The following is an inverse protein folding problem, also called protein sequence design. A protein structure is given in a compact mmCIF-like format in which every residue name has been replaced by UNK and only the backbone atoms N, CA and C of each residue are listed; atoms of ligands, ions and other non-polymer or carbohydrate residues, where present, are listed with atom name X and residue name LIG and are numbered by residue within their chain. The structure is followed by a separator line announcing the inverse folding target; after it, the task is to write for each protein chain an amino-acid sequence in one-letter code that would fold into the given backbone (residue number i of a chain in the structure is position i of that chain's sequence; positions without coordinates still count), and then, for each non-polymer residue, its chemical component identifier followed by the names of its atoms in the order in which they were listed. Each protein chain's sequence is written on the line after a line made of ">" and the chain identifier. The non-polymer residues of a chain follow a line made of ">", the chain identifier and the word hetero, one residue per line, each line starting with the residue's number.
data_IF_325424844780
#
_entry.id   IF_325424844780
#
_cell.length_a   1.000
_cell.length_b   1.000
_cell.length_c   1.000
_cell.angle_alpha   90.00
_cell.angle_beta   90.00
_cell.angle_gamma   90.00
#
_symmetry.space_group_name_H-M   'P 1'
#
loop_
_entity.id
_entity.type
_entity.pdbx_description
1 polymer ?
#
# COMPACT_ATOMS: atom_id res chain seq x y z
N UNK A 1 35.40 -6.35 -27.69
CA UNK A 1 34.25 -6.22 -28.27
C UNK A 1 33.49 -5.29 -27.10
N UNK A 2 33.10 -4.36 -27.58
CA UNK A 2 32.53 -3.26 -26.93
C UNK A 2 30.68 -3.33 -26.58
N UNK A 3 30.11 -3.93 -25.70
CA UNK A 3 28.95 -4.27 -26.13
C UNK A 3 28.27 -2.60 -25.54
N UNK A 4 27.88 -2.14 -26.81
CA UNK A 4 26.64 -0.89 -26.71
C UNK A 4 25.96 -1.33 -25.69
N UNK A 5 25.38 -0.91 -24.34
CA UNK A 5 24.46 -1.52 -23.77
C UNK A 5 23.32 -0.49 -24.61
N UNK A 6 22.33 -0.68 -25.20
CA UNK A 6 20.81 -0.46 -25.70
C UNK A 6 20.55 0.21 -24.74
N UNK A 7 20.56 1.81 -24.39
CA UNK A 7 19.53 2.51 -23.53
C UNK A 7 18.16 2.42 -23.85
N UNK A 8 17.39 1.79 -22.95
CA UNK A 8 15.88 2.16 -23.57
C UNK A 8 14.71 3.53 -23.75
N UNK A 9 15.47 4.43 -23.65
CA UNK A 9 15.50 5.95 -23.51
C UNK A 9 16.01 6.19 -25.17
N UNK A 10 16.40 6.35 -26.27
CA UNK A 10 16.79 6.77 -27.24
C UNK A 10 15.35 7.24 -28.17
N UNK A 11 14.66 8.48 -27.30
CA UNK A 11 13.29 9.01 -27.34
C UNK A 11 13.69 9.88 -28.63
N UNK A 12 15.54 10.49 -28.82
CA UNK A 12 15.66 11.30 -29.67
C UNK A 12 15.35 10.78 -31.24
N UNK A 13 15.61 9.48 -31.14
CA UNK A 13 15.75 8.48 -32.82
C UNK A 13 14.35 8.31 -33.03
N UNK A 14 12.85 8.61 -32.43
CA UNK A 14 11.79 8.32 -32.58
C UNK A 14 11.05 9.22 -33.75
N UNK A 15 10.40 8.35 -35.04
CA UNK A 15 9.89 9.91 -36.05
C UNK A 15 8.59 10.20 -35.00
N UNK A 16 8.14 12.03 -35.41
CA UNK A 16 6.71 12.26 -34.57
C UNK A 16 5.90 11.60 -35.11
N UNK A 17 6.02 10.97 -36.35
CA UNK A 17 4.55 10.19 -37.05
C UNK A 17 4.89 8.24 -35.93
N UNK A 18 5.77 8.08 -35.77
CA UNK A 18 5.81 6.71 -34.72
C UNK A 18 4.95 6.72 -33.29
N UNK A 19 5.53 8.18 -32.92
CA UNK A 19 5.36 8.13 -31.41
C UNK A 19 3.73 8.27 -31.40
N UNK A 20 3.14 9.31 -32.32
CA UNK A 20 1.80 9.90 -32.78
C UNK A 20 0.74 8.19 -33.20
N UNK A 21 1.37 7.10 -33.88
CA UNK A 21 0.80 5.94 -33.82
C UNK A 21 0.66 4.99 -32.49
N UNK A 22 1.99 5.31 -32.02
CA UNK A 22 2.02 4.68 -30.64
C UNK A 22 1.25 5.11 -29.92
N UNK A 23 1.38 6.39 -29.52
CA UNK A 23 0.07 7.01 -28.78
C UNK A 23 -1.40 6.82 -28.81
N UNK A 24 -1.58 6.48 -30.20
CA UNK A 24 -3.20 6.07 -30.51
C UNK A 24 -3.11 4.77 -30.26
N UNK A 25 -2.23 3.91 -30.56
CA UNK A 25 -2.57 2.03 -29.79
C UNK A 25 -2.21 2.26 -28.68
N UNK A 26 -1.86 3.07 -27.74
CA UNK A 26 -1.59 3.10 -26.31
C UNK A 26 -2.81 3.61 -25.74
N UNK A 27 -3.52 4.51 -26.68
CA UNK A 27 -5.08 5.12 -25.98
C UNK A 27 -6.12 3.98 -26.58
N UNK A 28 -5.68 3.20 -27.56
CA UNK A 28 -7.21 2.27 -27.73
C UNK A 28 -6.90 0.92 -26.83
N UNK A 29 -5.50 0.71 -26.25
CA UNK A 29 -5.75 -0.40 -25.34
C UNK A 29 -6.02 0.47 -23.97
N UNK A 30 -5.78 1.31 -23.89
CA UNK A 30 -6.09 2.04 -22.26
C UNK A 30 -7.98 1.82 -22.43
N UNK A 31 -8.94 1.94 -23.66
CA UNK A 31 -10.08 2.59 -23.50
C UNK A 31 -11.05 0.79 -23.30
N UNK A 32 -10.11 -0.37 -24.05
CA UNK A 32 -10.49 -1.37 -24.44
C UNK A 32 -9.96 -2.17 -22.47
N UNK A 33 -8.79 -1.44 -21.97
CA UNK A 33 -9.12 -1.88 -20.74
C UNK A 33 -9.99 -1.57 -19.83
N UNK A 34 -10.01 -0.46 -19.87
CA UNK A 34 -11.11 0.46 -19.06
C UNK A 34 -12.61 -0.36 -19.35
N UNK A 35 -12.66 -0.31 -20.69
CA UNK A 35 -14.74 -1.31 -20.97
C UNK A 35 -14.33 -2.76 -19.82
N UNK A 36 -12.98 -3.65 -20.86
CA UNK A 36 -13.40 -4.76 -19.88
C UNK A 36 -12.74 -4.64 -18.10
N UNK A 37 -12.86 -3.72 -17.56
CA UNK A 37 -12.74 -3.70 -16.27
C UNK A 37 -14.14 -2.94 -15.85
N UNK A 38 -15.26 -2.45 -16.77
CA UNK A 38 -15.99 -1.47 -16.55
C UNK A 38 -16.98 -3.11 -16.19
N UNK A 39 -16.94 -4.37 -16.97
CA UNK A 39 -17.49 -5.25 -17.30
C UNK A 39 -17.44 -6.58 -16.38
N UNK A 40 -16.15 -6.27 -15.36
CA UNK A 40 -16.21 -6.88 -14.40
C UNK A 40 -17.15 -6.88 -12.66
N UNK A 41 -17.22 -8.03 -12.34
CA UNK A 41 -17.86 -8.08 -11.03
C UNK A 41 -17.18 -7.19 -10.12
N UNK A 42 -18.12 -6.06 -9.68
CA UNK A 42 -17.28 -5.00 -8.27
C UNK A 42 -17.64 -5.81 -7.69
N UNK A 43 -16.41 -6.23 -6.35
CA UNK A 43 -16.07 -6.79 -5.15
C UNK A 43 -17.23 -5.96 -3.99
N UNK A 44 -17.88 -6.65 -3.36
CA UNK A 44 -18.77 -6.05 -2.09
C UNK A 44 -17.83 -5.09 -1.57
N UNK A 45 -16.60 -5.39 -1.05
CA UNK A 45 -15.73 -4.78 -0.56
C UNK A 45 -15.63 -3.28 -1.17
N UNK A 46 -15.26 -3.73 -1.91
CA UNK A 46 -14.95 -2.14 -3.15
C UNK A 46 -16.05 -1.13 -3.33
N UNK A 47 -17.27 -1.62 -3.97
CA UNK A 47 -18.53 -1.43 -3.66
C UNK A 47 -19.06 -0.44 -2.30
N UNK A 48 -18.88 -1.10 -1.18
CA UNK A 48 -18.65 -0.33 0.23
C UNK A 48 -17.91 1.05 0.11
N UNK A 49 -16.15 0.82 0.10
CA UNK A 49 -15.43 1.42 -0.37
C UNK A 49 -15.50 2.96 -0.88
N UNK A 50 -15.94 2.75 -1.90
CA UNK A 50 -16.29 3.71 -3.17
C UNK A 50 -17.20 4.01 -2.51
N UNK A 51 -18.44 3.75 -2.14
CA UNK A 51 -19.78 4.80 -1.58
C UNK A 51 -19.25 5.50 -0.46
N UNK A 52 -18.51 5.11 0.50
CA UNK A 52 -17.84 5.93 1.65
C UNK A 52 -17.08 6.98 0.93
N UNK A 53 -16.39 6.44 0.11
CA UNK A 53 -15.38 7.66 -0.39
C UNK A 53 -15.62 8.98 -1.24
N UNK A 54 -16.89 8.43 -2.02
CA UNK A 54 -17.87 8.92 -2.73
C UNK A 54 -18.45 10.75 -2.23
N UNK A 55 -18.96 10.44 -0.94
CA UNK A 55 -19.68 11.19 0.23
C UNK A 55 -18.15 12.26 0.68
N UNK A 56 -18.52 13.78 0.49
CA UNK A 56 -17.57 14.80 1.24
C UNK A 56 -16.78 14.64 2.37
N UNK A 57 -17.55 13.40 3.45
CA UNK A 57 -17.53 13.50 4.71
C UNK A 57 -16.60 11.98 5.11
N UNK A 58 -17.16 11.10 3.98
CA UNK A 58 -16.72 9.85 3.76
C UNK A 58 -14.97 9.46 4.02
N UNK A 59 -14.27 10.62 3.19
CA UNK A 59 -12.64 10.34 2.91
C UNK A 59 -12.18 10.80 4.36
N UNK A 60 -12.78 11.87 4.72
CA UNK A 60 -12.20 12.20 5.88
C UNK A 60 -12.07 11.51 7.10
N UNK A 61 -13.65 10.80 7.07
CA UNK A 61 -13.96 10.00 7.91
C UNK A 61 -13.08 8.89 7.76
N UNK A 62 -12.84 8.11 6.73
CA UNK A 62 -11.72 7.01 6.41
C UNK A 62 -10.10 7.12 6.83
N UNK A 63 -9.89 8.44 6.63
CA UNK A 63 -8.58 8.72 6.96
C UNK A 63 -7.95 9.25 8.72
N UNK A 64 -9.52 9.55 9.33
CA UNK A 64 -9.16 9.36 10.47
C UNK A 64 -9.25 8.27 11.48
N UNK A 65 -10.22 7.49 10.71
CA UNK A 65 -10.05 5.95 11.75
C UNK A 65 -9.50 5.08 11.23
N UNK A 66 -8.35 5.09 9.71
CA UNK A 66 -7.07 4.81 9.77
C UNK A 66 -5.66 5.81 10.61
N UNK A 67 -6.02 6.73 10.68
CA UNK A 67 -4.86 7.08 11.75
C UNK A 67 -5.00 7.17 13.11
N UNK A 68 -6.51 7.55 13.44
CA UNK A 68 -6.40 8.10 15.33
C UNK A 68 -7.08 6.54 15.60
N UNK A 69 -7.52 5.21 14.87
CA UNK A 69 -8.06 3.96 15.47
C UNK A 69 -7.22 3.14 14.96
N UNK A 70 -6.76 2.56 13.63
CA UNK A 70 -6.39 1.62 13.25
C UNK A 70 -4.33 1.74 13.83
N UNK A 71 -4.00 2.87 13.46
CA UNK A 71 -2.67 3.01 13.47
C UNK A 71 -2.09 3.09 15.18
N UNK A 72 -2.40 3.63 15.88
CA UNK A 72 -1.93 3.83 17.40
C UNK A 72 -1.68 2.09 18.33
N UNK A 73 -0.49 2.27 18.41
CA UNK A 73 -0.43 1.20 19.08
C UNK A 73 -1.49 1.03 20.98
N UNK A 74 -1.74 2.44 21.37
CA UNK A 74 -2.02 2.44 23.18
C UNK A 74 -3.59 1.98 22.18
N UNK A 75 -4.30 1.41 22.81
CA UNK A 75 -5.60 1.11 22.62
C UNK A 75 -6.77 2.12 23.19
N UNK A 76 -6.43 2.71 24.21
CA UNK A 76 -7.38 3.64 25.64
C UNK A 76 -7.62 5.18 24.01
N UNK A 77 -5.88 4.78 23.60
CA UNK A 77 -6.32 6.49 22.66
C UNK A 77 -6.98 5.99 21.59
N UNK A 78 -6.83 5.05 20.87
CA UNK A 78 -7.88 4.72 19.78
C UNK A 78 -9.36 4.59 19.88
N UNK A 79 -9.42 4.16 21.05
CA UNK A 79 -11.02 3.95 21.74
C UNK A 79 -11.44 5.20 21.88
N UNK A 80 -10.90 6.01 22.46
CA UNK A 80 -10.92 7.35 22.44
C UNK A 80 -11.73 8.50 21.45
N UNK A 81 -10.63 7.85 20.11
CA UNK A 81 -10.48 8.46 18.74
C UNK A 81 -11.83 7.56 17.86
N UNK A 82 -12.30 6.24 18.32
CA UNK A 82 -13.07 5.53 17.94
C UNK A 82 -14.75 6.21 18.51
N UNK A 83 -14.80 6.70 19.92
CA UNK A 83 -15.80 7.12 20.27
C UNK A 83 -16.29 8.33 19.79
N UNK A 84 -15.09 9.23 19.39
CA UNK A 84 -15.66 10.73 19.17
C UNK A 84 -15.44 10.53 17.67
N UNK A 85 -15.67 9.69 16.77
CA UNK A 85 -15.65 8.98 15.10
C UNK A 85 -16.73 8.86 15.17
N UNK A 86 -17.26 7.78 16.33
CA UNK A 86 -19.15 7.04 16.48
C UNK A 86 -20.22 8.19 16.25
N UNK A 87 -19.65 9.48 17.32
CA UNK A 87 -20.95 10.05 17.51
C UNK A 87 -20.48 11.40 16.59
N UNK A 88 -19.51 11.58 15.93
CA UNK A 88 -19.84 12.40 14.17
C UNK A 88 -20.83 11.84 13.09
N UNK A 89 -20.89 12.24 12.02
CA UNK A 89 -21.90 12.02 10.72
C UNK A 89 -21.66 10.49 10.42
N UNK A 90 -22.43 9.73 10.18
CA UNK A 90 -21.82 8.12 9.95
C UNK A 90 -23.17 7.58 9.37
N UNK A 91 -23.83 8.53 7.99
CA UNK A 91 -24.98 8.49 7.35
C UNK A 91 -24.91 8.18 5.92
N UNK A 92 -23.27 8.26 5.56
CA UNK A 92 -22.98 7.78 4.21
C UNK A 92 -22.28 6.04 4.43
N UNK A 93 -22.00 5.76 5.79
CA UNK A 93 -22.20 4.03 6.24
C UNK A 93 -23.55 3.69 6.10
N UNK A 94 -23.93 2.21 5.30
CA UNK A 94 -24.26 1.29 5.62
C UNK A 94 -25.20 1.26 6.76
N UNK A 95 -26.78 1.04 6.78
CA UNK A 95 -27.15 1.12 8.44
C UNK A 95 -27.04 0.16 9.04
N UNK A 96 -26.32 -0.79 8.70
CA UNK A 96 -25.75 -1.89 9.88
C UNK A 96 -24.77 -1.51 10.52
N UNK A 97 -23.14 -0.92 9.50
CA UNK A 97 -22.41 -0.10 9.83
C UNK A 97 -22.42 0.80 10.65
N UNK A 98 -23.47 1.87 10.56
CA UNK A 98 -23.49 2.99 11.15
C UNK A 98 -24.00 2.79 12.23
N UNK A 99 -25.04 1.78 12.73
CA UNK A 99 -25.50 1.36 13.94
C UNK A 99 -24.98 0.54 14.74
N UNK A 100 -23.57 -0.62 13.96
CA UNK A 100 -22.56 -1.31 14.64
C UNK A 100 -21.33 -0.05 15.35
N UNK A 101 -21.26 1.08 14.21
CA UNK A 101 -20.37 2.07 15.36
C UNK A 101 -21.56 2.69 16.44
N UNK A 102 -22.36 3.33 16.19
CA UNK A 102 -23.21 4.21 17.30
C UNK A 102 -23.04 3.18 18.37
N UNK A 103 -23.51 1.80 18.40
CA UNK A 103 -23.16 0.81 19.76
C UNK A 103 -21.61 0.22 20.14
N UNK A 104 -20.73 0.74 19.23
CA UNK A 104 -19.31 0.13 19.72
C UNK A 104 -18.84 1.46 20.35
N UNK A 105 -19.40 2.77 20.12
CA UNK A 105 -18.90 3.94 20.65
C UNK A 105 -19.36 4.31 21.69
N UNK A 106 -20.49 3.09 22.22
CA UNK A 106 -21.19 3.63 23.59
C UNK A 106 -20.87 2.62 24.49
N UNK A 107 -20.16 1.70 23.48
CA UNK A 107 -19.61 0.14 24.70
C UNK A 107 -17.90 0.39 24.67
N UNK A 108 -17.22 1.13 24.77
CA UNK A 108 -15.73 1.92 24.14
C UNK A 108 -15.24 2.09 25.69
N UNK A 109 -16.56 3.21 26.48
CA UNK A 109 -16.98 3.29 28.14
C UNK A 109 -16.53 2.20 28.74
N UNK A 110 -17.58 1.31 28.38
CA UNK A 110 -17.22 -0.36 29.33
C UNK A 110 -15.84 -1.18 28.90
N UNK A 111 -15.38 -1.17 27.52
CA UNK A 111 -14.73 -2.37 27.46
C UNK A 111 -13.94 -1.77 25.78
N UNK A 112 -12.92 -0.85 26.21
CA UNK A 112 -12.50 -0.15 25.40
C UNK A 112 -11.43 -0.90 24.47
N UNK A 113 -10.86 -1.84 24.58
CA UNK A 113 -9.81 -2.38 24.03
C UNK A 113 -10.30 -3.46 23.44
N UNK A 114 -11.15 -4.52 23.71
CA UNK A 114 -12.34 -4.98 23.16
C UNK A 114 -13.22 -4.26 22.21
N UNK A 115 -13.46 -3.56 22.10
CA UNK A 115 -14.57 -2.61 21.15
C UNK A 115 -13.50 -2.21 19.86
N UNK A 116 -12.38 -1.86 20.32
CA UNK A 116 -11.32 -1.17 19.14
C UNK A 116 -10.65 -2.34 18.24
N UNK A 117 -10.42 -3.57 18.76
CA UNK A 117 -9.73 -4.74 18.62
C UNK A 117 -11.04 -5.16 17.60
N UNK A 118 -12.44 -5.36 17.90
CA UNK A 118 -13.57 -5.61 16.77
C UNK A 118 -13.18 -4.30 15.44
N UNK A 119 -13.79 -3.51 16.04
CA UNK A 119 -13.75 -2.56 14.92
C UNK A 119 -12.25 -2.47 13.93
N UNK A 120 -11.24 -2.57 14.31
CA UNK A 120 -9.55 -3.06 13.74
C UNK A 120 -10.21 -4.27 12.56
N UNK A 121 -10.64 -5.09 13.25
CA UNK A 121 -11.09 -6.53 12.57
C UNK A 121 -11.90 -6.72 11.57
N UNK A 122 -12.74 -5.61 11.70
CA UNK A 122 -13.89 -5.38 10.87
C UNK A 122 -13.01 -4.50 9.92
N UNK A 123 -12.33 -3.18 9.64
CA UNK A 123 -12.14 -2.90 9.36
C UNK A 123 -11.05 -3.39 8.09
N UNK A 124 -9.84 -4.43 8.90
CA UNK A 124 -9.64 -5.40 7.77
C UNK A 124 -10.07 -6.28 7.11
N UNK A 125 -10.99 -6.40 7.28
CA UNK A 125 -12.17 -7.37 6.14
C UNK A 125 -12.60 -7.00 5.35
N UNK A 126 -12.95 -5.22 5.61
CA UNK A 126 -13.62 -4.36 4.46
C UNK A 126 -12.23 -3.67 3.43
N UNK A 127 -11.06 -3.73 3.47
CA UNK A 127 -9.82 -3.54 2.96
C UNK A 127 -9.34 -4.92 2.50
N UNK A 128 -9.39 -6.00 3.15
CA UNK A 128 -8.54 -7.27 3.12
C UNK A 128 -8.22 -7.74 1.08
N UNK A 129 -9.23 -6.81 0.43
CA UNK A 129 -8.51 -8.02 -0.74
C UNK A 129 -7.63 -5.90 -1.52
N UNK A 130 -7.36 -5.24 -0.77
CA UNK A 130 -6.53 -4.01 -1.17
C UNK A 130 -5.46 -4.24 -0.07
N UNK A 131 -5.39 -4.47 1.06
CA UNK A 131 -4.30 -4.72 2.19
C UNK A 131 -4.52 -6.08 3.03
N UNK A 132 -3.55 -6.61 3.01
CA UNK A 132 -3.04 -7.97 3.59
C UNK A 132 -2.39 -7.74 4.82
N UNK A 133 -2.49 -8.74 5.69
CA UNK A 133 -1.93 -8.78 6.83
C UNK A 133 -0.62 -9.68 6.75
N UNK A 134 0.42 -8.97 6.77
CA UNK A 134 1.84 -9.22 6.62
C UNK A 134 2.73 -9.91 7.35
N UNK A 135 1.54 -10.34 8.90
CA UNK A 135 1.97 -11.60 9.72
C UNK A 135 2.66 -12.97 8.85
N UNK A 136 3.23 -13.56 9.77
CA UNK A 136 3.94 -14.99 9.31
C UNK A 136 2.33 -16.00 8.54
N UNK A 137 1.88 -15.78 9.72
CA UNK A 137 0.55 -16.49 10.36
C UNK A 137 -0.41 -15.64 8.77
N UNK A 138 -0.44 -14.69 8.26
CA UNK A 138 -1.69 -13.94 7.85
C UNK A 138 -1.24 -13.54 5.99
N UNK A 139 -0.32 -13.73 5.69
CA UNK A 139 0.22 -13.82 4.37
C UNK A 139 0.14 -14.59 3.47
N UNK A 140 1.30 -15.66 3.86
CA UNK A 140 0.75 -16.79 3.06
C UNK A 140 -0.70 -17.39 2.21
N UNK A 141 -1.42 -17.58 3.38
CA UNK A 141 -3.01 -17.86 2.71
C UNK A 141 -3.49 -16.61 2.27
N UNK A 142 -3.06 -15.56 2.28
CA UNK A 142 -3.69 -14.45 1.54
C UNK A 142 -2.84 -14.18 0.00
N UNK A 143 -1.88 -14.66 0.19
CA UNK A 143 -0.99 -14.80 -1.07
C UNK A 143 -1.55 -15.82 -1.65
N UNK A 144 -1.54 -17.27 -1.30
CA UNK A 144 -2.39 -17.84 -1.99
C UNK A 144 -3.98 -18.02 -2.81
N UNK A 145 -4.63 -16.82 -1.83
CA UNK A 145 -6.24 -16.90 -2.22
C UNK A 145 -5.52 -15.50 -3.58
N UNK A 146 -5.49 -15.09 -3.27
CA UNK A 146 -5.17 -13.56 -4.52
C UNK A 146 -4.59 -14.41 -5.82
N UNK A 147 -3.43 -15.35 -5.92
CA UNK A 147 -2.57 -16.26 -6.79
C UNK A 147 -3.71 -17.23 -7.37
N UNK A 148 -4.85 -17.48 -6.67
CA UNK A 148 -5.94 -18.29 -7.23
C UNK A 148 -6.87 -18.23 -8.27
N UNK A 149 -6.62 -16.56 -8.54
CA UNK A 149 -7.34 -15.80 -10.09
C UNK A 149 -6.16 -16.08 -11.36
N UNK A 150 -5.22 -16.52 -10.91
CA UNK A 150 -3.89 -16.62 -12.10
C UNK A 150 -3.19 -15.45 -12.13
N UNK A 151 -3.15 -14.74 -11.13
CA UNK A 151 -2.56 -13.20 -11.06
C UNK A 151 -1.25 -13.64 -10.12
N UNK A 152 -0.25 -12.75 -11.19
CA UNK A 152 1.00 -12.78 -10.00
C UNK A 152 1.24 -11.51 -9.29
N UNK A 153 1.48 -11.49 -8.18
CA UNK A 153 1.40 -10.18 -7.15
C UNK A 153 3.35 -9.95 -6.61
N UNK A 154 2.91 -8.52 -7.09
CA UNK A 154 3.63 -7.69 -6.28
C UNK A 154 3.94 -7.09 -4.93
N UNK A 155 4.48 -7.52 -3.81
CA UNK A 155 4.17 -7.57 -2.46
C UNK A 155 5.15 -6.36 -2.07
N UNK A 156 4.32 -5.20 -1.51
CA UNK A 156 4.75 -3.59 -1.14
C UNK A 156 4.31 -3.88 0.52
N UNK A 157 5.51 -3.71 1.62
CA UNK A 157 4.94 -3.04 2.44
C UNK A 157 4.28 -1.34 2.66
N UNK A 158 2.86 -2.12 3.54
CA UNK A 158 2.27 -0.06 3.66
C UNK A 158 2.65 0.27 4.34
N UNK A 159 3.39 1.70 3.84
CA UNK A 159 3.93 3.07 4.34
C UNK A 159 4.24 4.06 3.65
N UNK A 160 4.48 5.29 4.18
CA UNK A 160 5.23 6.35 3.85
C UNK A 160 6.49 6.49 3.95
N UNK A 161 7.51 7.55 3.19
CA UNK A 161 8.70 8.03 4.27
C UNK A 161 8.49 8.21 5.63
N UNK A 162 9.90 7.54 6.25
CA UNK A 162 9.84 7.66 7.59
C UNK A 162 10.47 8.77 8.21
N UNK A 163 10.96 9.14 9.60
CA UNK A 163 11.09 10.35 9.89
C UNK A 163 12.41 9.97 10.97
N UNK A 164 12.93 8.46 10.70
CA UNK A 164 14.41 8.39 11.55
C UNK A 164 14.60 6.64 11.13
N UNK A 165 15.74 7.20 11.38
CA UNK A 165 16.81 5.96 10.89
C UNK A 165 16.47 4.67 11.67
N UNK A 166 16.20 4.51 12.84
CA UNK A 166 14.73 3.04 13.69
C UNK A 166 14.56 2.88 12.91
N UNK A 167 13.22 3.55 12.64
CA UNK A 167 12.23 3.06 11.87
C UNK A 167 12.36 2.72 10.19
N UNK A 168 13.19 3.58 9.54
CA UNK A 168 13.90 2.86 8.01
C UNK A 168 14.72 1.55 8.42
N UNK A 169 15.31 1.43 9.69
CA UNK A 169 16.16 0.12 9.97
C UNK A 169 14.93 -0.87 10.26
N UNK A 170 14.04 -0.81 10.78
CA UNK A 170 12.77 -1.87 10.96
C UNK A 170 11.96 -1.87 9.63
N UNK A 171 11.54 -1.47 9.00
CA UNK A 171 11.09 -1.28 7.89
C UNK A 171 11.53 -2.27 6.50
N UNK A 172 13.55 -2.37 6.69
CA UNK A 172 14.35 -3.02 5.84
C UNK A 172 14.19 -4.26 6.29
N UNK A 173 14.40 -4.28 7.60
CA UNK A 173 14.15 -5.90 8.26
C UNK A 173 13.17 -6.05 8.11
N UNK A 174 11.96 -5.76 8.03
CA UNK A 174 10.93 -6.31 7.47
C UNK A 174 10.73 -6.83 5.76
N UNK A 175 11.28 -5.33 5.00
CA UNK A 175 11.52 -6.10 3.69
C UNK A 175 12.11 -7.08 3.21
N UNK A 176 13.06 -6.98 3.76
CA UNK A 176 14.49 -8.50 3.95
C UNK A 176 13.55 -9.88 4.01
N UNK A 177 12.87 -9.96 5.31
CA UNK A 177 11.93 -10.97 5.59
C UNK A 177 10.94 -11.02 4.40
N UNK A 178 10.72 -10.27 3.69
CA UNK A 178 9.71 -10.89 2.68
C UNK A 178 10.48 -11.28 1.78
N UNK A 179 11.90 -10.70 1.04
CA UNK A 179 12.21 -10.95 0.18
C UNK A 179 13.06 -12.49 0.56
N UNK A 180 13.09 -13.32 1.80
CA UNK A 180 13.35 -14.17 2.13
C UNK A 180 12.34 -15.44 2.28
N UNK A 181 11.12 -14.91 1.82
CA UNK A 181 10.06 -16.41 1.96
C UNK A 181 9.68 -16.80 0.63
N UNK A 182 9.59 -17.68 0.65
CA UNK A 182 9.71 -18.83 -0.53
C UNK A 182 8.41 -18.59 -1.73
N UNK A 183 7.15 -18.13 -0.90
CA UNK A 183 5.86 -18.30 -1.53
C UNK A 183 6.03 -16.33 -1.69
N UNK A 184 6.81 -15.66 -1.93
CA UNK A 184 7.19 -14.18 -2.21
C UNK A 184 8.36 -14.06 -3.46
N UNK A 185 8.02 -13.98 -5.01
CA UNK A 185 8.60 -13.59 -5.66
C UNK A 185 8.95 -12.34 -6.31
N UNK A 186 8.08 -11.73 -6.06
CA UNK A 186 8.47 -10.04 -6.68
C UNK A 186 7.87 -9.21 -5.03
N UNK A 187 8.76 -8.24 -5.25
CA UNK A 187 8.87 -7.43 -3.59
C UNK A 187 9.02 -5.94 -4.27
N UNK A 188 8.01 -4.71 -4.01
CA UNK A 188 8.65 -3.42 -4.29
C UNK A 188 8.79 -2.52 -2.72
N UNK A 189 9.71 -2.07 -2.60
CA UNK A 189 10.66 -1.07 -1.93
C UNK A 189 10.60 0.40 -2.15
N UNK A 190 10.27 1.25 -1.72
CA UNK A 190 10.19 2.57 -1.14
C UNK A 190 11.61 3.36 -1.02
N UNK A 191 12.56 3.97 -1.43
CA UNK A 191 13.96 4.04 -1.01
C UNK A 191 13.75 4.76 0.62
N UNK A 192 12.76 6.08 0.54
CA UNK A 192 12.61 6.65 1.51
C UNK A 192 11.77 6.45 2.48
N UNK A 193 11.63 4.84 2.22
CA UNK A 193 11.14 4.07 3.75
C UNK A 193 12.06 3.31 4.21
N UNK A 194 12.96 3.02 3.62
CA UNK A 194 14.27 2.41 4.27
C UNK A 194 15.57 2.92 4.63
N UNK A 195 15.88 4.10 3.57
CA UNK A 195 16.85 5.33 4.03
C UNK A 195 16.97 5.97 4.97
N UNK A 196 15.54 6.65 5.27
CA UNK A 196 15.48 7.58 6.26
C UNK A 196 15.25 8.73 5.38
N UNK A 197 15.65 10.17 6.56
CA UNK A 197 15.23 11.31 5.90
C UNK A 197 16.23 12.06 5.11
N UNK A 198 16.21 12.41 3.72
CA UNK A 198 17.70 12.79 2.99
C UNK A 198 17.39 14.27 3.21
N UNK A 199 19.02 14.86 2.93
CA UNK A 199 19.14 15.93 3.09
C UNK A 199 18.41 16.70 1.90
N UNK A 200 18.07 17.60 1.22
CA UNK A 200 18.00 17.34 0.31
C UNK A 200 19.35 18.67 -0.48
N UNK A 201 20.36 19.23 0.12
CA UNK A 201 21.36 19.51 -0.62
C UNK A 201 22.65 18.70 -0.56
N UNK A 202 22.46 17.73 0.02
CA UNK A 202 23.50 16.45 0.14
C UNK A 202 23.46 15.37 -0.86
N UNK A 203 23.22 15.49 -2.20
CA UNK A 203 22.88 14.49 -3.51
C UNK A 203 23.85 13.41 -3.34
N UNK A 204 24.94 13.67 -3.39
CA UNK A 204 25.91 12.26 -3.23
C UNK A 204 26.13 11.66 -1.90
N UNK A 205 25.81 12.51 -0.87
CA UNK A 205 25.63 11.74 0.01
C UNK A 205 24.39 11.00 0.45
N UNK A 206 23.45 11.35 0.11
CA UNK A 206 21.97 10.52 -0.43
C UNK A 206 22.02 9.67 -0.92
N UNK A 207 22.63 9.52 -2.26
CA UNK A 207 22.55 8.22 -3.52
C UNK A 207 24.00 7.21 -2.72
N UNK A 208 25.20 8.02 -1.80
CA UNK A 208 25.95 6.93 -1.07
C UNK A 208 25.43 5.87 0.16
N UNK A 209 24.09 7.00 0.58
CA UNK A 209 23.85 5.86 1.78
C UNK A 209 22.77 4.95 1.09
N UNK A 210 22.00 5.18 0.08
CA UNK A 210 20.83 4.95 -0.37
C UNK A 210 21.43 3.72 -0.95
N UNK A 211 22.78 3.39 -2.02
CA UNK A 211 23.38 2.17 -1.94
C UNK A 211 23.99 1.61 -1.13
N UNK A 212 24.37 2.39 -0.27
CA UNK A 212 24.88 1.15 1.31
C UNK A 212 23.45 0.60 1.64
N UNK A 213 22.18 1.24 1.86
CA UNK A 213 21.41 0.53 2.43
C UNK A 213 20.73 -0.30 1.38
N UNK A 214 20.78 -0.06 0.30
CA UNK A 214 20.01 -1.04 -1.06
C UNK A 214 21.11 -2.35 -1.27
N UNK A 215 22.12 -2.15 -1.39
CA UNK A 215 23.11 -3.37 -2.07
C UNK A 215 23.18 -4.53 -1.13
N UNK A 216 22.39 -4.64 0.07
CA UNK A 216 22.75 -5.84 0.62
C UNK A 216 21.60 -6.77 0.53
N UNK A 217 20.36 -5.24 0.31
CA UNK A 217 18.79 -5.86 0.09
C UNK A 217 18.83 -6.58 -1.63
N UNK A 218 19.47 -6.01 -2.12
CA UNK A 218 19.67 -6.82 -3.84
C UNK A 218 20.13 -8.06 -4.18
N UNK A 219 21.48 -8.20 -2.87
CA UNK A 219 21.75 -9.43 -2.94
C UNK A 219 20.90 -10.52 -2.34
N UNK A 220 20.38 -10.14 -1.46
CA UNK A 220 19.37 -11.36 -0.79
C UNK A 220 18.86 -11.49 -1.68
N UNK A 221 17.71 -10.48 -2.47
CA UNK A 221 16.85 -11.02 -3.04
C UNK A 221 17.36 -11.77 -4.61
N UNK A 222 18.60 -11.35 -4.98
CA UNK A 222 19.27 -12.08 -6.50
C UNK A 222 19.30 -13.83 -5.73
N UNK A 223 19.95 -13.96 -3.91
CA UNK A 223 20.20 -15.01 -3.80
C UNK A 223 18.81 -16.14 -3.56
N UNK A 224 17.88 -15.47 -3.12
CA UNK A 224 16.42 -15.80 -3.02
C UNK A 224 15.50 -16.31 -4.18
N UNK A 225 16.50 -15.50 -5.24
CA UNK A 225 15.49 -15.35 -6.86
C UNK A 225 13.76 -14.63 -6.53
N UNK A 226 13.89 -13.92 -5.78
CA UNK A 226 13.14 -12.81 -5.49
C UNK A 226 13.23 -11.19 -6.26
N UNK A 227 12.23 -10.93 -7.60
CA UNK A 227 12.30 -9.52 -8.01
C UNK A 227 12.28 -8.17 -7.53
N UNK A 228 13.34 -7.53 -7.02
CA UNK A 228 13.50 -6.52 -6.39
C UNK A 228 12.72 -5.19 -7.14
N UNK A 229 11.73 -4.21 -7.17
CA UNK A 229 11.63 -3.27 -7.84
C UNK A 229 11.86 -1.92 -6.70
N UNK A 230 12.31 -0.84 -7.47
CA UNK A 230 12.00 0.43 -6.45
C UNK A 230 11.19 1.21 -7.16
N UNK A 231 10.38 1.35 -5.89
CA UNK A 231 9.03 2.49 -6.31
C UNK A 231 9.67 4.02 -5.87
N UNK A 232 9.67 4.66 -6.94
CA UNK A 232 9.69 6.29 -7.08
C UNK A 232 8.67 7.29 -6.72
N UNK A 233 8.16 7.54 -5.85
CA UNK A 233 6.88 8.18 -5.43
C UNK A 233 6.97 9.73 -5.18
N UNK A 234 8.45 9.93 -4.89
CA UNK A 234 8.28 11.73 -4.93
C UNK A 234 9.44 11.99 -6.12
N UNK A 235 9.06 13.41 -6.40
CA UNK A 235 10.59 13.61 -7.39
C UNK A 235 12.07 13.61 -6.10
N UNK A 236 11.90 13.87 -5.57
CA UNK A 236 13.16 13.79 -4.37
C UNK A 236 13.72 12.46 -4.07
N UNK A 237 12.79 11.39 -4.37
CA UNK A 237 13.32 10.44 -4.55
C UNK A 237 14.40 10.02 -5.55
#
# INVERSE_FOLDING_TARGET
>A
MSTTVDHPFDAERRCPEELWELGERATARARRWADESASQPVPRTARLLARILSDPDGLGFTTRFVDDVVRPVDLDVASRALARLAAGRTDFLPRSLAAAMGLGGRATRLAPSAVTTVARRVFREIVGDLVVDATDRGLGPALARLRAGGNRLNVSLLGEAVLGEKEASRRLAEVSRLVTREDVDYVSVKVSAVTGPHNPWGFEEVVAHGVEVLSPLYRLARDNGTFLNLDMEDYKD
#
